data_IF_759610366255
#
_entry.id   IF_759610366255
#
_cell.length_a   1.000
_cell.length_b   1.000
_cell.length_c   1.000
_cell.angle_alpha   90.00
_cell.angle_beta   90.00
_cell.angle_gamma   90.00
#
_symmetry.space_group_name_H-M   'P 1'
#
loop_
_entity.id
_entity.type
_entity.pdbx_description
1 polymer ?
#
# COMPACT_ATOMS: atom_id res chain seq x y z
N UNK A 1 -1.98 -13.36 -8.84
CA UNK A 1 -1.24 -11.86 -8.32
C UNK A 1 -0.18 -11.83 -8.57
N UNK A 2 0.23 -10.42 -9.30
CA UNK A 2 2.28 -10.53 -9.63
C UNK A 2 2.81 -10.76 -8.28
N UNK A 3 2.72 -10.89 -7.64
CA UNK A 3 3.06 -11.32 -6.29
C UNK A 3 3.65 -12.64 -5.52
N UNK A 4 2.90 -13.28 -6.29
CA UNK A 4 2.71 -14.61 -6.22
C UNK A 4 3.93 -15.74 -7.77
N UNK A 5 3.67 -15.06 -8.56
CA UNK A 5 4.88 -15.50 -9.74
C UNK A 5 6.26 -14.59 -8.93
N UNK A 6 6.31 -13.49 -8.12
CA UNK A 6 7.85 -13.60 -7.80
C UNK A 6 8.13 -13.93 -6.31
N UNK A 7 7.33 -15.58 -6.28
CA UNK A 7 7.40 -15.63 -4.79
C UNK A 7 9.37 -16.66 -4.45
N UNK A 8 9.66 -17.00 -5.69
CA UNK A 8 10.68 -17.75 -5.80
C UNK A 8 11.80 -16.87 -5.53
N UNK A 9 11.51 -15.43 -6.02
CA UNK A 9 12.92 -14.40 -5.75
C UNK A 9 13.03 -14.13 -4.01
N UNK A 10 11.83 -14.35 -2.92
CA UNK A 10 11.74 -14.16 -1.64
C UNK A 10 11.99 -15.68 -1.54
N UNK A 11 12.41 -16.30 -1.57
CA UNK A 11 13.29 -17.78 -1.13
C UNK A 11 14.07 -17.61 -0.13
N UNK A 12 14.46 -18.23 0.52
CA UNK A 12 14.87 -17.89 2.10
C UNK A 12 16.38 -17.38 1.65
N UNK A 13 16.89 -16.34 1.59
CA UNK A 13 17.90 -15.44 1.20
C UNK A 13 18.79 -15.47 2.46
N UNK A 14 19.49 -17.22 2.60
CA UNK A 14 20.09 -17.13 4.11
C UNK A 14 21.40 -16.20 4.19
N UNK A 15 21.96 -16.25 5.07
CA UNK A 15 23.19 -16.00 5.49
C UNK A 15 24.37 -17.44 5.54
N UNK A 16 25.07 -16.88 5.20
CA UNK A 16 25.74 -18.84 5.53
C UNK A 16 26.17 -19.24 6.66
N UNK A 17 25.71 -18.97 7.46
CA UNK A 17 25.91 -19.56 8.94
C UNK A 17 24.51 -19.79 10.00
N UNK A 18 23.70 -19.46 8.67
CA UNK A 18 22.18 -19.45 9.78
C UNK A 18 21.00 -20.13 9.05
N UNK A 19 20.97 -21.17 10.12
CA UNK A 19 20.70 -22.55 9.68
C UNK A 19 19.09 -22.85 8.57
N UNK A 20 18.86 -23.39 7.44
CA UNK A 20 17.52 -23.70 6.51
C UNK A 20 16.68 -24.09 7.72
N UNK A 21 15.69 -22.92 7.07
CA UNK A 21 14.23 -23.38 7.34
C UNK A 21 13.28 -23.60 6.69
N UNK A 22 12.26 -24.22 6.76
CA UNK A 22 10.99 -24.24 5.60
C UNK A 22 10.25 -22.73 5.73
N UNK A 23 9.72 -22.74 4.14
CA UNK A 23 9.78 -21.24 3.75
C UNK A 23 8.09 -20.76 4.27
N UNK A 24 7.53 -21.90 5.27
CA UNK A 24 6.38 -21.83 5.85
C UNK A 24 6.58 -21.31 7.45
N UNK A 25 8.15 -21.43 7.92
CA UNK A 25 8.31 -20.80 9.15
C UNK A 25 9.38 -19.85 9.26
N UNK A 26 9.48 -19.04 8.11
CA UNK A 26 10.43 -17.83 8.52
C UNK A 26 9.96 -16.80 9.25
N UNK A 27 11.06 -16.03 9.86
CA UNK A 27 10.69 -15.15 10.94
C UNK A 27 10.96 -13.95 9.88
N UNK A 28 9.58 -12.84 10.44
CA UNK A 28 9.37 -11.70 9.95
C UNK A 28 10.87 -10.92 9.74
N UNK A 29 11.96 -11.38 10.12
CA UNK A 29 13.73 -10.58 9.98
C UNK A 29 14.22 -11.58 8.16
N UNK A 30 13.84 -12.62 8.35
CA UNK A 30 14.08 -13.26 7.33
C UNK A 30 13.74 -13.02 6.02
N UNK A 31 12.15 -12.72 5.75
CA UNK A 31 10.99 -12.68 5.51
C UNK A 31 11.40 -10.98 4.34
N UNK A 32 11.91 -10.11 5.45
CA UNK A 32 12.17 -8.84 5.53
C UNK A 32 13.98 -8.51 4.41
N UNK A 33 14.51 -9.12 4.55
CA UNK A 33 15.66 -9.37 3.70
C UNK A 33 15.16 -10.28 2.22
N UNK A 34 14.71 -11.05 1.92
CA UNK A 34 14.28 -11.80 0.75
C UNK A 34 13.33 -10.24 0.25
N UNK A 35 12.47 -9.54 0.63
CA UNK A 35 11.20 -8.70 0.27
C UNK A 35 11.96 -7.61 -0.52
N UNK A 36 13.24 -6.85 -0.23
CA UNK A 36 13.64 -5.83 -0.38
C UNK A 36 14.20 -6.09 -2.16
N UNK A 37 14.78 -6.94 -2.70
CA UNK A 37 14.95 -8.01 -3.99
C UNK A 37 13.50 -7.86 -4.67
N UNK A 38 12.49 -7.64 -3.96
CA UNK A 38 11.33 -8.39 -5.03
C UNK A 38 10.81 -6.92 -5.72
N UNK A 39 11.22 -5.53 -5.38
CA UNK A 39 11.06 -4.84 -6.03
C UNK A 39 11.63 -4.13 -7.09
N UNK A 40 12.77 -4.39 -7.40
CA UNK A 40 13.79 -4.27 -8.37
C UNK A 40 13.32 -5.19 -9.72
N UNK A 41 12.86 -6.79 -9.42
CA UNK A 41 12.92 -7.90 -10.07
C UNK A 41 11.77 -8.31 -10.78
N UNK A 42 10.29 -7.46 -9.98
CA UNK A 42 9.07 -7.96 -10.21
C UNK A 42 8.44 -6.81 -11.75
N UNK A 43 7.77 -6.90 -12.34
CA UNK A 43 7.03 -5.86 -13.23
C UNK A 43 6.32 -5.58 -12.50
N UNK A 44 5.91 -3.84 -12.17
CA UNK A 44 4.64 -2.84 -11.55
C UNK A 44 3.77 -2.69 -12.42
N UNK A 45 2.82 -3.53 -11.48
CA UNK A 45 1.38 -3.15 -12.30
C UNK A 45 0.75 -1.99 -12.76
N UNK A 46 1.35 -1.19 -11.94
CA UNK A 46 0.68 0.52 -11.66
C UNK A 46 1.97 1.37 -12.39
N UNK A 47 1.47 2.04 -13.42
CA UNK A 47 2.89 3.04 -13.42
C UNK A 47 2.82 3.99 -12.70
N UNK A 48 4.19 4.81 -12.71
CA UNK A 48 4.28 5.65 -11.39
C UNK A 48 3.54 6.92 -11.45
N UNK A 49 2.68 7.14 -10.09
CA UNK A 49 1.91 8.47 -10.50
C UNK A 49 2.53 9.61 -11.32
N UNK A 50 1.42 10.11 -11.94
CA UNK A 50 1.95 11.40 -12.91
C UNK A 50 2.48 12.65 -11.85
N UNK A 51 3.43 13.41 -12.39
CA UNK A 51 4.42 14.64 -11.42
C UNK A 51 2.96 15.60 -11.34
N UNK A 52 2.49 15.39 -10.13
CA UNK A 52 1.48 16.95 -9.68
C UNK A 52 2.13 17.63 -9.45
N UNK A 53 3.02 18.41 -10.41
CA UNK A 53 3.95 19.76 -10.02
C UNK A 53 2.80 20.35 -10.77
N UNK A 54 2.24 21.64 -10.20
CA UNK A 54 2.02 23.29 -10.43
C UNK A 54 1.95 23.30 -12.05
N UNK A 55 1.45 23.43 -13.10
CA UNK A 55 1.16 23.60 -14.54
C UNK A 55 2.31 24.75 -14.79
N UNK A 56 2.80 25.06 -15.69
CA UNK A 56 4.18 25.94 -15.82
C UNK A 56 3.60 27.57 -15.37
N UNK A 57 2.51 27.91 -15.63
CA UNK A 57 2.55 29.19 -15.40
C UNK A 57 2.06 29.33 -13.83
N UNK A 58 2.50 28.52 -12.99
CA UNK A 58 2.00 28.74 -11.63
C UNK A 58 3.20 29.06 -10.03
N UNK A 59 3.07 30.26 -9.48
CA UNK A 59 4.22 30.77 -9.56
C UNK A 59 4.56 30.14 -7.95
N UNK A 60 5.87 29.86 -7.92
CA UNK A 60 6.52 29.06 -6.38
C UNK A 60 5.91 29.73 -5.50
N UNK A 61 5.53 29.07 -4.40
CA UNK A 61 4.73 29.56 -2.94
C UNK A 61 3.59 29.72 -2.76
N UNK A 62 2.98 29.96 -3.87
CA UNK A 62 1.33 30.08 -4.29
C UNK A 62 0.65 29.19 -3.55
N UNK A 63 -0.01 29.70 -2.78
CA UNK A 63 -1.04 28.52 -2.11
C UNK A 63 -2.98 28.57 -2.68
N UNK A 64 -3.58 27.91 -3.06
CA UNK A 64 -4.94 27.88 -3.48
C UNK A 64 -5.41 28.76 -2.76
N UNK A 65 -6.28 29.58 -3.35
CA UNK A 65 -7.25 30.48 -2.86
C UNK A 65 -8.47 30.04 -2.61
N UNK A 66 -8.73 29.11 -3.88
CA UNK A 66 -10.11 28.68 -3.68
C UNK A 66 -10.15 27.12 -3.22
N UNK A 67 -11.27 27.06 -1.88
CA UNK A 67 -11.87 25.64 -1.89
C UNK A 67 -11.75 24.76 -2.95
N UNK A 68 -11.86 23.41 -3.28
CA UNK A 68 -12.55 22.80 -4.36
C UNK A 68 -13.80 22.53 -3.71
N UNK A 69 -14.85 22.76 -4.26
CA UNK A 69 -16.43 22.38 -4.43
C UNK A 69 -16.60 21.23 -3.64
N UNK A 70 -17.13 21.13 -2.36
CA UNK A 70 -17.28 19.74 -1.76
C UNK A 70 -18.49 19.80 -2.07
N UNK A 71 -18.58 17.95 -2.52
CA UNK A 71 -19.83 17.68 -2.93
C UNK A 71 -20.23 16.52 -1.83
N UNK A 72 -21.57 17.12 -1.29
CA UNK A 72 -21.92 15.85 -0.41
C UNK A 72 -21.95 14.68 -0.79
N UNK A 73 -21.38 13.59 0.02
CA UNK A 73 -20.68 12.23 -0.47
C UNK A 73 -21.87 11.22 -0.43
N UNK A 74 -23.17 11.55 -0.79
CA UNK A 74 -24.31 10.93 -0.66
C UNK A 74 -24.89 9.58 -0.09
N UNK A 75 -23.85 9.11 0.62
CA UNK A 75 -23.34 7.81 1.56
C UNK A 75 -23.45 7.78 3.35
N UNK A 76 -23.22 9.03 4.04
CA UNK A 76 -23.45 9.17 4.89
C UNK A 76 -25.22 9.30 5.46
N UNK A 77 -25.78 9.67 5.14
CA UNK A 77 -27.56 9.20 5.26
C UNK A 77 -27.91 8.29 6.30
N UNK A 78 -27.50 7.05 6.24
CA UNK A 78 -28.21 6.02 7.34
C UNK A 78 -26.97 5.75 7.51
N UNK A 79 -25.91 6.45 8.12
CA UNK A 79 -24.53 6.25 8.72
C UNK A 79 -24.98 5.72 10.23
N UNK A 80 -25.92 6.91 11.14
CA UNK A 80 -25.90 6.36 12.26
C UNK A 80 -27.00 4.99 12.53
N UNK A 81 -27.54 4.76 11.38
CA UNK A 81 -28.39 3.72 11.99
C UNK A 81 -26.96 2.00 11.77
N UNK A 82 -26.51 2.24 10.59
CA UNK A 82 -25.27 1.32 10.22
C UNK A 82 -24.07 1.19 11.27
N UNK A 83 -23.82 2.63 12.04
CA UNK A 83 -23.42 2.41 13.38
C UNK A 83 -24.02 1.32 14.27
N UNK A 84 -25.40 2.05 14.96
CA UNK A 84 -25.76 1.05 15.91
C UNK A 84 -25.89 -0.17 15.32
N UNK A 85 -26.34 -0.41 14.21
CA UNK A 85 -26.55 -2.06 13.86
C UNK A 85 -25.31 -2.73 14.44
N UNK A 86 -24.01 -1.96 13.90
CA UNK A 86 -22.39 -2.44 13.82
C UNK A 86 -22.33 -2.77 15.52
N UNK A 87 -22.66 -1.79 16.44
CA UNK A 87 -22.22 -1.69 18.13
C UNK A 87 -23.53 -2.95 18.35
N UNK A 88 -24.24 -3.18 18.19
CA UNK A 88 -25.70 -3.74 18.34
C UNK A 88 -25.12 -5.60 18.26
N UNK A 89 -24.11 -5.59 16.79
CA UNK A 89 -23.67 -7.00 16.63
C UNK A 89 -22.43 -7.06 17.39
N UNK A 90 -21.74 -6.07 18.24
CA UNK A 90 -20.36 -6.36 18.67
C UNK A 90 -20.45 -6.44 20.28
N UNK A 91 -21.59 -6.48 20.90
CA UNK A 91 -22.17 -6.77 21.66
C UNK A 91 -22.33 -8.27 22.08
#
# INVERSE_FOLDING_TARGET
TQLRLARPLAEDLRRPWERRTEPRRLTPARVRRGFRNLRPTTARPAATPKPSRPGPGRPPGSKNKHRAKRHDVGKTVKRAETIKEHEARRG
#
